data_IF_699742024240
#
_entry.id   IF_699742024240
#
_cell.length_a   1.000
_cell.length_b   1.000
_cell.length_c   1.000
_cell.angle_alpha   90.00
_cell.angle_beta   90.00
_cell.angle_gamma   90.00
#
_symmetry.space_group_name_H-M   'P 1'
#
loop_
_entity.id
_entity.type
_entity.pdbx_description
1 polymer ?
#
# COMPACT_ATOMS: atom_id res chain seq x y z
N UNK A 1 -46.99 -13.74 41.92
CA UNK A 1 -46.47 -15.09 40.88
C UNK A 1 -46.83 -14.61 39.72
N UNK A 2 -47.50 -13.64 39.09
CA UNK A 2 -47.30 -12.79 37.82
C UNK A 2 -46.44 -11.92 37.81
N UNK A 3 -46.30 -11.27 38.26
CA UNK A 3 -45.12 -10.19 38.12
C UNK A 3 -43.32 -10.82 38.21
N UNK A 4 -43.28 -12.22 38.88
CA UNK A 4 -42.11 -13.01 39.04
C UNK A 4 -42.16 -14.02 37.58
N UNK A 5 -42.46 -13.90 37.05
CA UNK A 5 -43.05 -14.65 35.82
C UNK A 5 -42.49 -13.13 34.43
N UNK A 6 -43.11 -12.18 34.99
CA UNK A 6 -42.77 -10.96 34.17
C UNK A 6 -41.05 -10.45 34.21
N UNK A 7 -40.57 -10.43 35.17
CA UNK A 7 -39.40 -9.78 35.22
C UNK A 7 -38.32 -11.01 34.86
N UNK A 8 -39.12 -12.44 34.99
CA UNK A 8 -37.61 -13.43 34.38
C UNK A 8 -37.98 -13.30 32.67
N UNK A 9 -38.97 -13.13 32.32
CA UNK A 9 -39.45 -12.84 30.72
C UNK A 9 -38.40 -12.12 30.21
N UNK A 10 -38.08 -10.88 31.00
CA UNK A 10 -37.19 -9.70 30.79
C UNK A 10 -36.04 -10.05 30.59
N UNK A 11 -35.53 -10.10 31.62
CA UNK A 11 -34.18 -10.89 32.00
C UNK A 11 -33.98 -11.85 30.84
N UNK A 12 -34.31 -13.08 29.78
CA UNK A 12 -34.36 -13.95 28.94
C UNK A 12 -34.01 -13.01 27.71
N UNK A 13 -34.64 -11.91 27.53
CA UNK A 13 -34.64 -11.16 26.01
C UNK A 13 -33.34 -10.32 26.31
N UNK A 14 -32.75 -9.63 27.48
CA UNK A 14 -31.27 -8.68 27.50
C UNK A 14 -30.44 -9.79 27.48
N UNK A 15 -30.30 -11.02 27.75
CA UNK A 15 -29.33 -11.85 27.47
C UNK A 15 -29.03 -12.50 25.92
N UNK A 16 -29.93 -11.55 25.16
CA UNK A 16 -29.50 -11.94 23.40
C UNK A 16 -29.03 -11.05 22.84
N UNK A 17 -27.62 -10.26 23.67
CA UNK A 17 -27.21 -9.25 22.89
C UNK A 17 -25.66 -10.06 22.65
N UNK A 18 -25.60 -9.61 21.23
CA UNK A 18 -24.27 -10.63 20.86
C UNK A 18 -23.29 -9.42 21.24
N UNK A 19 -22.23 -10.02 21.72
CA UNK A 19 -20.46 -9.46 21.88
C UNK A 19 -20.59 -8.75 20.65
N UNK A 20 -20.11 -7.47 20.35
CA UNK A 20 -19.05 -7.11 19.18
C UNK A 20 -18.06 -7.09 19.51
N UNK A 21 -16.98 -7.55 18.46
CA UNK A 21 -15.98 -7.69 18.77
C UNK A 21 -15.19 -6.79 18.15
N UNK A 22 -14.36 -5.97 18.76
CA UNK A 22 -13.65 -4.88 18.48
C UNK A 22 -13.10 -4.74 17.25
N UNK A 23 -13.03 -4.49 16.02
CA UNK A 23 -12.31 -4.63 14.81
C UNK A 23 -10.65 -4.55 15.33
N UNK A 24 -10.22 -4.81 14.72
CA UNK A 24 -8.78 -4.96 14.56
C UNK A 24 -8.19 -3.72 14.01
N UNK A 25 -6.92 -2.60 14.78
CA UNK A 25 -6.01 -1.93 14.00
C UNK A 25 -5.36 -2.29 13.08
N UNK A 26 -5.15 -1.77 12.29
CA UNK A 26 -4.74 -2.59 10.73
C UNK A 26 -3.00 -1.57 11.24
N UNK A 27 -2.05 -2.34 11.02
CA UNK A 27 -0.69 -1.33 11.31
C UNK A 27 -0.09 -1.11 10.25
N UNK A 28 -0.15 -0.10 9.11
CA UNK A 28 0.45 0.42 8.34
C UNK A 28 1.92 0.65 8.63
N UNK A 29 2.79 -0.04 8.19
CA UNK A 29 4.33 0.95 8.01
C UNK A 29 4.63 1.40 6.62
N UNK A 30 4.82 2.40 6.44
CA UNK A 30 5.48 2.73 5.46
C UNK A 30 6.92 3.16 5.12
N UNK A 31 7.40 2.86 4.31
CA UNK A 31 9.20 3.13 3.87
C UNK A 31 8.94 4.08 2.85
N UNK A 32 9.82 4.81 2.83
CA UNK A 32 10.27 6.09 1.69
C UNK A 32 11.93 5.78 1.24
N UNK A 33 12.26 5.51 0.16
CA UNK A 33 13.03 5.08 -0.56
C UNK A 33 13.83 6.54 -1.50
N UNK A 34 14.95 6.91 -1.21
CA UNK A 34 15.20 8.32 -2.07
C UNK A 34 16.43 7.86 -2.87
N UNK A 35 16.34 7.56 -4.28
CA UNK A 35 17.54 7.50 -5.25
C UNK A 35 17.69 9.09 -5.72
N UNK A 36 18.85 9.01 -5.38
CA UNK A 36 19.59 10.48 -6.33
C UNK A 36 20.66 10.05 -7.39
N UNK A 37 20.02 10.48 -8.80
CA UNK A 37 20.92 10.24 -9.99
C UNK A 37 21.22 11.56 -10.29
N UNK A 38 22.48 10.98 -10.77
CA UNK A 38 23.46 12.55 -11.37
C UNK A 38 23.04 11.73 -12.97
N UNK A 39 22.65 13.27 -13.48
CA UNK A 39 22.47 13.33 -15.02
C UNK A 39 23.46 14.44 -15.40
N UNK A 40 24.05 14.12 -16.61
CA UNK A 40 25.38 14.49 -17.32
C UNK A 40 24.19 15.69 -18.24
N UNK A 41 23.89 16.86 -17.90
CA UNK A 41 23.08 17.85 -19.06
C UNK A 41 23.95 18.88 -19.91
N UNK A 42 23.62 19.52 -20.43
CA UNK A 42 24.56 20.45 -21.33
C UNK A 42 24.18 21.60 -21.63
N UNK A 43 24.53 22.38 -20.77
CA UNK A 43 23.96 24.04 -20.47
C UNK A 43 25.09 25.02 -21.61
N UNK A 44 24.19 25.78 -22.30
CA UNK A 44 25.08 26.88 -23.08
C UNK A 44 25.50 28.04 -22.02
N UNK A 45 26.58 28.43 -21.97
CA UNK A 45 27.65 29.46 -21.48
C UNK A 45 27.49 30.83 -22.48
N UNK A 46 27.41 31.83 -22.57
CA UNK A 46 27.54 33.25 -23.14
C UNK A 46 29.79 33.20 -22.86
N UNK A 47 30.05 33.40 -23.79
CA UNK A 47 31.52 33.94 -23.84
C UNK A 47 31.52 35.20 -23.30
N UNK A 48 32.36 35.76 -22.73
CA UNK A 48 32.63 36.96 -21.93
C UNK A 48 33.04 38.03 -23.24
N UNK A 49 32.66 39.10 -23.78
CA UNK A 49 33.07 39.88 -24.91
C UNK A 49 34.12 40.68 -23.99
N UNK A 50 35.45 40.23 -24.70
CA UNK A 50 36.76 41.10 -24.47
C UNK A 50 37.18 41.81 -25.82
N UNK A 51 37.63 42.95 -25.24
CA UNK A 51 38.06 43.60 -26.40
C UNK A 51 39.32 43.96 -25.95
N UNK A 52 39.99 43.84 -26.86
CA UNK A 52 41.63 44.50 -27.03
C UNK A 52 41.90 45.46 -28.35
N UNK A 53 43.10 46.13 -28.08
CA UNK A 53 43.33 47.47 -29.04
C UNK A 53 44.39 47.90 -28.61
N UNK A 54 45.12 48.03 -29.71
CA UNK A 54 46.83 47.87 -30.13
C UNK A 54 47.30 49.15 -30.69
N UNK A 55 47.79 50.19 -30.77
CA UNK A 55 48.31 50.85 -31.47
C UNK A 55 50.23 51.00 -31.65
N UNK A 56 50.66 50.29 -32.65
CA UNK A 56 51.84 50.15 -32.92
C UNK A 56 52.68 51.09 -34.20
N UNK A 57 53.56 52.04 -33.92
CA UNK A 57 54.56 52.41 -35.24
C UNK A 57 55.49 51.15 -35.88
N UNK A 58 55.37 49.98 -35.04
CA UNK A 58 55.84 48.64 -35.85
C UNK A 58 55.08 48.38 -37.06
N UNK A 59 55.86 47.30 -37.80
CA UNK A 59 54.84 46.23 -38.95
C UNK A 59 54.55 45.44 -38.36
N UNK A 60 54.54 44.27 -37.06
CA UNK A 60 53.67 43.63 -36.76
C UNK A 60 52.90 43.74 -35.38
N UNK A 61 51.61 43.20 -35.21
CA UNK A 61 50.93 43.54 -34.31
C UNK A 61 50.14 42.12 -34.59
N UNK A 62 50.14 41.27 -33.17
CA UNK A 62 49.92 40.11 -32.58
C UNK A 62 48.54 39.80 -31.43
N UNK A 63 47.02 39.31 -32.04
CA UNK A 63 46.24 39.67 -30.76
C UNK A 63 45.44 38.27 -31.01
N UNK A 64 45.80 37.31 -30.00
CA UNK A 64 45.09 36.41 -30.16
C UNK A 64 44.36 35.64 -29.26
N UNK A 65 42.75 35.08 -29.94
CA UNK A 65 41.44 34.80 -29.33
C UNK A 65 40.62 33.76 -30.07
N UNK A 66 40.01 32.52 -29.70
CA UNK A 66 39.75 31.65 -30.14
C UNK A 66 38.55 31.92 -30.97
N UNK A 67 37.83 33.01 -30.40
CA UNK A 67 36.47 33.15 -30.88
C UNK A 67 36.53 34.34 -31.39
N UNK A 68 37.36 35.38 -31.75
CA UNK A 68 37.75 36.54 -32.34
C UNK A 68 36.95 37.08 -33.47
N UNK A 69 36.88 37.93 -34.19
CA UNK A 69 37.01 39.30 -35.08
C UNK A 69 38.00 40.06 -35.18
N UNK A 70 39.26 40.09 -35.96
CA UNK A 70 40.44 40.97 -36.18
C UNK A 70 40.21 41.93 -37.22
N UNK A 71 40.59 43.15 -36.89
CA UNK A 71 40.04 44.09 -37.61
C UNK A 71 41.73 45.33 -37.50
N UNK A 72 42.19 45.20 -38.70
CA UNK A 72 43.66 46.30 -38.70
C UNK A 72 43.47 47.31 -39.95
N UNK A 73 43.81 48.37 -39.39
CA UNK A 73 43.85 49.79 -40.13
C UNK A 73 44.92 50.52 -39.94
N UNK A 74 45.99 51.00 -41.19
CA UNK A 74 46.77 51.86 -40.95
C UNK A 74 46.72 53.59 -41.32
N UNK A 75 46.86 54.34 -40.63
CA UNK A 75 46.28 55.68 -41.03
C UNK A 75 47.92 56.34 -40.72
N UNK A 76 48.79 57.67 -41.36
CA UNK A 76 49.34 58.29 -40.88
C UNK A 76 50.97 57.59 -40.06
N UNK A 77 51.36 56.21 -40.90
CA UNK A 77 52.67 55.44 -40.57
C UNK A 77 52.28 54.92 -39.17
N UNK A 78 51.15 54.64 -38.42
CA UNK A 78 50.59 53.71 -37.38
C UNK A 78 49.95 52.89 -37.80
N UNK A 79 49.81 51.49 -37.22
CA UNK A 79 49.06 50.48 -37.11
C UNK A 79 48.11 50.09 -36.20
N UNK A 80 47.16 50.32 -35.99
CA UNK A 80 45.66 50.20 -35.55
C UNK A 80 45.30 49.03 -35.58
N UNK A 81 45.27 48.07 -34.55
CA UNK A 81 44.68 46.74 -34.48
C UNK A 81 43.21 46.45 -33.19
N UNK A 82 42.72 46.03 -33.65
CA UNK A 82 41.26 45.97 -32.88
C UNK A 82 41.20 44.25 -32.87
N UNK A 83 41.14 43.40 -32.11
CA UNK A 83 40.29 42.11 -31.32
C UNK A 83 39.43 42.20 -30.58
N UNK A 84 38.22 41.73 -31.44
CA UNK A 84 37.08 41.74 -30.62
C UNK A 84 36.29 40.44 -30.49
N UNK A 85 36.02 39.76 -29.43
CA UNK A 85 35.47 38.64 -29.48
C UNK A 85 33.78 38.56 -30.10
N UNK A 86 33.06 37.45 -30.53
CA UNK A 86 32.65 37.25 -30.70
C UNK A 86 31.61 36.57 -30.06
N UNK A 87 29.62 36.85 -29.94
CA UNK A 87 29.43 36.54 -29.04
C UNK A 87 28.69 35.11 -29.41
N UNK A 88 29.45 33.79 -29.03
CA UNK A 88 29.17 32.57 -29.04
C UNK A 88 28.87 32.16 -28.08
N UNK A 89 27.73 31.04 -28.33
CA UNK A 89 27.36 30.41 -26.94
C UNK A 89 28.37 28.83 -26.70
N UNK A 90 28.74 28.92 -25.82
CA UNK A 90 29.59 27.24 -25.86
C UNK A 90 28.55 26.36 -24.95
N UNK A 91 28.39 25.10 -25.42
CA UNK A 91 28.16 24.11 -24.35
C UNK A 91 29.16 23.45 -23.67
N UNK A 92 28.66 23.49 -22.33
CA UNK A 92 29.35 23.05 -20.92
C UNK A 92 28.63 21.60 -20.38
N UNK A 93 29.53 20.87 -20.16
CA UNK A 93 28.38 19.44 -19.64
C UNK A 93 28.77 20.02 -17.70
N UNK A 94 27.31 19.87 -17.18
CA UNK A 94 26.88 20.06 -15.90
C UNK A 94 26.35 18.67 -15.33
N UNK A 95 26.30 18.20 -14.49
CA UNK A 95 26.18 17.58 -13.42
C UNK A 95 24.55 18.16 -13.00
N UNK A 96 23.55 17.81 -13.39
CA UNK A 96 22.21 17.96 -12.70
C UNK A 96 22.27 17.02 -11.19
N UNK A 97 21.78 17.42 -10.60
CA UNK A 97 21.39 16.58 -9.01
C UNK A 97 19.74 16.23 -9.10
N UNK A 98 19.04 15.20 -9.54
CA UNK A 98 17.62 14.56 -9.87
C UNK A 98 17.38 13.72 -8.51
N UNK A 99 16.54 14.43 -7.72
CA UNK A 99 16.14 13.24 -6.65
C UNK A 99 14.63 12.80 -6.68
N UNK A 100 14.58 11.66 -7.00
CA UNK A 100 13.35 10.84 -6.90
C UNK A 100 12.96 10.36 -5.71
N UNK A 101 11.77 10.79 -5.10
CA UNK A 101 11.14 10.46 -3.60
C UNK A 101 9.81 9.50 -3.93
N UNK A 102 10.04 7.94 -3.87
CA UNK A 102 8.72 7.20 -4.14
C UNK A 102 9.04 6.59 -2.46
N UNK A 103 7.59 6.88 -2.58
CA UNK A 103 6.57 5.98 -1.11
C UNK A 103 6.53 4.11 -1.43
N UNK A 104 6.99 3.93 -0.75
CA UNK A 104 6.69 2.26 -1.21
C UNK A 104 5.60 1.88 0.33
N UNK A 105 4.16 1.78 -0.32
CA UNK A 105 3.25 1.17 1.16
C UNK A 105 2.99 0.15 1.22
N UNK A 106 3.90 -0.82 2.09
CA UNK A 106 3.34 -1.98 2.50
C UNK A 106 2.33 -2.29 3.53
N UNK A 107 0.88 -2.71 3.00
CA UNK A 107 0.09 -2.97 3.52
C UNK A 107 0.04 -4.59 3.96
N UNK A 108 0.63 -5.14 5.11
CA UNK A 108 0.12 -6.40 5.76
C UNK A 108 -1.36 -6.80 6.05
N UNK A 109 -1.43 -7.51 4.44
CA UNK A 109 -2.68 -7.90 4.36
C UNK A 109 -2.75 -9.26 5.11
N UNK A 110 -3.30 -9.63 6.80
CA UNK A 110 -3.06 -10.85 7.15
C UNK A 110 -4.57 -11.46 6.75
N UNK A 111 -4.08 -12.05 5.99
CA UNK A 111 -4.94 -13.52 5.17
C UNK A 111 -5.88 -14.98 6.28
N UNK A 112 -6.33 -14.71 7.13
CA UNK A 112 -6.94 -15.16 8.06
C UNK A 112 -7.23 -16.73 6.87
N UNK A 113 -6.73 -17.22 7.02
CA UNK A 113 -7.20 -18.51 6.73
C UNK A 113 -8.31 -19.56 7.94
N UNK A 114 -9.23 -19.46 7.85
CA UNK A 114 -10.50 -19.91 8.62
C UNK A 114 -10.37 -21.35 9.12
N UNK A 115 -9.55 -22.21 9.11
CA UNK A 115 -9.01 -23.41 9.67
C UNK A 115 -10.74 -23.83 11.10
N UNK A 116 -11.56 -24.59 9.82
CA UNK A 116 -12.99 -24.72 10.60
C UNK A 116 -12.20 -25.98 11.73
N UNK A 117 -12.14 -25.74 12.76
CA UNK A 117 -12.05 -26.70 14.15
C UNK A 117 -13.44 -27.17 14.12
N UNK A 118 -13.26 -28.52 13.73
CA UNK A 118 -14.53 -29.36 14.77
C UNK A 118 -14.20 -29.41 15.92
N UNK A 119 -15.65 -28.31 16.23
CA UNK A 119 -15.95 -27.91 17.62
C UNK A 119 -16.54 -29.46 18.30
N UNK A 120 -15.61 -30.06 19.09
CA UNK A 120 -15.78 -30.89 20.59
C UNK A 120 -17.79 -30.88 20.76
N UNK A 121 -18.50 -31.50 21.19
CA UNK A 121 -19.50 -30.89 22.02
C UNK A 121 -19.16 -30.69 23.18
N UNK A 122 -19.70 -29.85 24.18
CA UNK A 122 -19.66 -29.82 25.31
C UNK A 122 -20.62 -30.79 26.06
N UNK A 123 -19.77 -30.82 27.11
CA UNK A 123 -20.42 -32.44 27.93
C UNK A 123 -21.87 -32.04 28.21
N UNK A 124 -22.28 -30.67 28.41
CA UNK A 124 -23.62 -30.26 28.53
C UNK A 124 -24.71 -30.58 27.33
N UNK A 125 -23.91 -30.21 26.24
CA UNK A 125 -24.42 -30.35 24.62
C UNK A 125 -24.95 -32.17 24.45
N UNK A 126 -23.41 -32.88 24.67
CA UNK A 126 -23.53 -34.30 24.54
C UNK A 126 -24.34 -35.02 25.76
N UNK A 127 -24.77 -34.45 27.07
CA UNK A 127 -25.87 -34.93 27.82
C UNK A 127 -27.38 -34.72 27.23
N UNK A 128 -27.57 -33.45 27.28
CA UNK A 128 -28.76 -33.32 25.79
C UNK A 128 -29.18 -33.95 24.86
N UNK A 129 -28.06 -34.45 24.28
CA UNK A 129 -28.16 -35.38 23.05
C UNK A 129 -28.42 -37.29 23.44
N UNK A 130 -27.68 -37.38 24.65
CA UNK A 130 -27.54 -38.66 24.89
C UNK A 130 -29.86 -38.72 25.76
N UNK A 131 -29.81 -38.11 26.45
CA UNK A 131 -31.12 -37.77 26.87
C UNK A 131 -31.86 -37.96 26.48
N UNK A 132 -32.23 -36.97 24.72
CA UNK A 132 -33.15 -37.02 24.14
C UNK A 132 -32.78 -38.64 23.03
N UNK A 133 -32.26 -39.20 22.84
CA UNK A 133 -32.07 -40.68 22.52
C UNK A 133 -32.52 -41.40 23.17
N UNK A 134 -32.29 -41.47 24.77
CA UNK A 134 -33.12 -42.42 25.80
C UNK A 134 -34.36 -42.63 25.56
N UNK A 135 -34.93 -41.42 25.85
CA UNK A 135 -36.34 -40.59 25.37
C UNK A 135 -36.99 -41.35 24.56
N UNK A 136 -36.22 -41.12 22.97
CA UNK A 136 -37.14 -41.81 21.98
C UNK A 136 -37.13 -43.21 21.77
N UNK A 137 -35.85 -44.08 22.35
CA UNK A 137 -35.83 -45.35 22.35
C UNK A 137 -36.86 -46.39 23.04
N UNK A 138 -37.21 -45.78 24.62
CA UNK A 138 -38.12 -46.10 25.39
C UNK A 138 -39.40 -46.04 24.97
N UNK A 139 -39.67 -44.79 24.32
CA UNK A 139 -41.21 -44.19 23.42
C UNK A 139 -41.36 -45.18 22.68
N UNK A 140 -40.59 -45.47 21.67
CA UNK A 140 -40.72 -46.53 20.20
C UNK A 140 -40.84 -48.31 21.04
N UNK A 141 -40.31 -48.40 22.50
CA UNK A 141 -40.67 -49.85 22.58
C UNK A 141 -41.76 -49.44 23.48
N UNK A 142 -41.99 -48.61 24.01
CA UNK A 142 -43.71 -48.91 24.87
C UNK A 142 -44.69 -49.19 23.58
N UNK A 143 -44.48 -48.19 22.45
CA UNK A 143 -45.50 -47.93 21.20
C UNK A 143 -45.86 -49.58 20.51
N UNK A 144 -44.47 -50.28 20.68
CA UNK A 144 -44.07 -51.66 20.34
C UNK A 144 -45.11 -53.32 20.89
N UNK A 145 -44.90 -52.51 22.34
CA UNK A 145 -45.49 -53.15 23.42
C UNK A 145 -46.78 -53.27 23.26
N UNK A 146 -47.79 -51.45 23.11
CA UNK A 146 -48.86 -51.45 23.05
C UNK A 146 -49.63 -52.09 22.06
N UNK A 147 -48.91 -51.85 20.57
CA UNK A 147 -49.69 -52.61 19.54
C UNK A 147 -49.57 -54.39 19.43
N UNK A 148 -48.47 -54.77 20.47
CA UNK A 148 -48.24 -56.20 20.52
C UNK A 148 -49.88 -56.78 21.25
N UNK A 149 -49.46 -55.97 22.74
CA UNK A 149 -50.63 -56.29 23.60
C UNK A 149 -52.14 -56.00 23.27
N UNK A 150 -52.60 -55.05 21.99
CA UNK A 150 -53.57 -54.97 21.46
C UNK A 150 -53.85 -55.64 20.12
N UNK A 151 -53.09 -56.65 19.82
CA UNK A 151 -53.16 -57.48 18.59
C UNK A 151 -53.31 -59.04 19.29
N UNK A 152 -52.62 -58.86 20.60
CA UNK A 152 -53.22 -60.52 21.25
C UNK A 152 -54.57 -60.31 21.84
N UNK A 153 -55.11 -59.34 22.49
CA UNK A 153 -56.14 -59.03 23.08
C UNK A 153 -57.54 -59.40 21.83
N UNK A 154 -56.83 -58.47 20.53
CA UNK A 154 -58.04 -59.02 19.08
C UNK A 154 -57.92 -60.53 19.16
N UNK A 155 -56.64 -61.14 18.80
CA UNK A 155 -57.22 -63.13 18.96
C UNK A 155 -57.59 -63.38 19.95
N UNK A 156 -57.38 -62.59 21.16
CA UNK A 156 -57.96 -63.64 22.42
C UNK A 156 -59.17 -63.48 22.09
N UNK A 157 -60.04 -62.34 21.51
CA UNK A 157 -61.73 -62.03 21.88
C UNK A 157 -61.71 -62.96 20.64
N UNK A 158 -60.98 -63.37 19.59
CA UNK A 158 -62.05 -63.99 18.74
C UNK A 158 -61.64 -65.51 18.12
N UNK A 159 -61.20 -66.27 19.08
CA UNK A 159 -61.22 -67.21 19.77
C UNK A 159 -62.22 -67.65 21.11
#
# INVERSE_FOLDING_TARGET
MKNFTLVLFSALCVACATTRQAAQSEKIITETRIETVYQTDTVYLEVPKIVEKVVTKDTVSVLENEFAKSAASVSDGLLAHSLETKPVQKPVEVQTKIVYRDSVIFKDVVVYETVEVEKELSRWQTFKMKTGGITLTILSLLALAAIGWIIIRILRKRA
#
